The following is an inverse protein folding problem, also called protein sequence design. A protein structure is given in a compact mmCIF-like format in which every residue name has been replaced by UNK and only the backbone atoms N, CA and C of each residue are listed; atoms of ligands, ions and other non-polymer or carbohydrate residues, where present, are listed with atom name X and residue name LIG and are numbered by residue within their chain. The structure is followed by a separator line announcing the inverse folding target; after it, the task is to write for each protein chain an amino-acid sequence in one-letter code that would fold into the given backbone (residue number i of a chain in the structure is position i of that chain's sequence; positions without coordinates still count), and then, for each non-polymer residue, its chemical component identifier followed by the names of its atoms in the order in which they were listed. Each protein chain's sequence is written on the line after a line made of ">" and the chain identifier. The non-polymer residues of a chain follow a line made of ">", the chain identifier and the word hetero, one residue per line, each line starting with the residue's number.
data_IF_652096297649
#
_entry.id   IF_652096297649
#
_cell.length_a   1.000
_cell.length_b   1.000
_cell.length_c   1.000
_cell.angle_alpha   90.00
_cell.angle_beta   90.00
_cell.angle_gamma   90.00
#
_symmetry.space_group_name_H-M   'P 1'
#
loop_
_entity.id
_entity.type
_entity.pdbx_description
1 polymer ?
#
# COMPACT_ATOMS: atom_id res chain seq x y z
N UNK A 1 15.40 -8.57 2.16
CA UNK A 1 15.15 -8.71 0.54
C UNK A 1 13.77 -7.84 0.84
N UNK A 2 13.42 -6.81 0.19
CA UNK A 2 12.24 -5.77 -0.29
C UNK A 2 11.15 -6.31 -0.82
N UNK A 3 10.27 -7.49 -0.58
CA UNK A 3 9.53 -8.04 -1.06
C UNK A 3 7.91 -7.23 -1.45
N UNK A 4 7.01 -7.80 -2.51
CA UNK A 4 5.56 -7.27 -2.12
C UNK A 4 4.53 -7.53 -1.54
N UNK A 5 5.28 -8.31 -0.74
CA UNK A 5 4.26 -8.53 1.30
C UNK A 5 4.79 -8.03 2.24
N UNK A 6 5.98 -7.49 2.20
CA UNK A 6 6.55 -6.98 3.33
C UNK A 6 7.06 -5.07 2.90
N UNK A 7 6.64 -4.65 1.75
CA UNK A 7 6.94 -3.52 1.68
C UNK A 7 6.53 -2.18 2.41
N UNK A 8 5.13 -2.63 2.64
CA UNK A 8 4.10 -1.37 3.21
C UNK A 8 4.67 -1.74 4.90
N UNK A 9 4.91 -2.68 5.30
CA UNK A 9 5.37 -2.73 6.42
C UNK A 9 6.88 -2.10 6.79
N UNK A 10 7.59 -2.55 5.46
CA UNK A 10 9.29 -2.08 5.87
C UNK A 10 8.94 -0.10 5.64
N UNK A 11 8.09 0.38 4.55
CA UNK A 11 7.48 1.77 4.67
C UNK A 11 7.35 2.49 5.85
N UNK A 12 6.21 1.83 6.71
CA UNK A 12 5.81 2.08 7.97
C UNK A 12 6.89 2.18 9.07
N UNK A 13 7.45 1.16 8.91
CA UNK A 13 8.77 1.08 9.71
C UNK A 13 9.92 1.90 9.92
N UNK A 14 10.47 2.12 8.43
CA UNK A 14 11.22 3.19 7.83
C UNK A 14 10.86 4.98 8.43
N UNK A 15 9.46 4.94 7.92
CA UNK A 15 8.52 6.43 8.59
C UNK A 15 8.84 6.19 10.34
N UNK A 16 8.36 5.48 11.08
CA UNK A 16 8.71 5.40 11.86
C UNK A 16 10.39 5.08 12.65
N UNK A 17 11.19 5.10 12.40
CA UNK A 17 12.52 5.30 12.44
C UNK A 17 13.19 6.63 11.61
N UNK A 18 12.42 7.62 10.77
CA UNK A 18 12.72 8.93 10.40
C UNK A 18 13.66 8.67 9.11
N UNK A 19 13.61 7.07 8.24
CA UNK A 19 14.56 6.23 7.87
C UNK A 19 14.03 6.83 5.98
N UNK A 20 14.39 8.48 5.73
CA UNK A 20 14.00 8.84 4.35
C UNK A 20 14.24 8.20 3.28
N UNK A 21 15.32 7.39 3.36
CA UNK A 21 16.14 6.73 2.47
C UNK A 21 15.23 5.11 2.27
N UNK A 22 15.15 4.63 3.30
CA UNK A 22 14.39 3.33 3.33
C UNK A 22 13.26 3.68 3.09
N UNK A 23 12.15 4.53 3.63
CA UNK A 23 11.16 5.07 3.15
C UNK A 23 10.68 5.36 1.52
N UNK A 24 11.63 6.00 1.07
CA UNK A 24 11.65 6.60 -0.11
C UNK A 24 11.73 5.38 -1.38
N UNK A 25 12.46 4.04 -0.82
CA UNK A 25 13.01 2.86 -1.42
C UNK A 25 11.92 2.07 -1.66
N UNK A 26 11.35 1.93 -0.29
CA UNK A 26 10.34 0.65 0.40
C UNK A 26 8.68 1.60 -0.72
N UNK A 27 8.63 2.60 -0.65
CA UNK A 27 7.47 3.78 -1.71
C UNK A 27 7.66 3.37 -3.04
N UNK A 28 9.09 3.54 -3.59
CA UNK A 28 9.05 3.18 -5.02
C UNK A 28 8.59 1.76 -5.13
N UNK A 29 9.47 1.08 -4.19
CA UNK A 29 9.09 -0.47 -5.01
C UNK A 29 7.69 -0.70 -4.69
N UNK A 30 7.26 -0.37 -3.86
CA UNK A 30 5.43 -0.99 -3.78
C UNK A 30 5.02 0.13 -4.71
N UNK A 31 4.93 1.24 -5.35
CA UNK A 31 3.96 1.57 -6.19
C UNK A 31 4.49 1.16 -7.59
N UNK A 32 5.99 0.91 -7.78
CA UNK A 32 6.11 -0.05 -9.28
C UNK A 32 5.64 -1.28 -9.17
N UNK A 33 5.66 -2.28 -7.92
CA UNK A 33 5.17 -3.52 -7.82
C UNK A 33 3.36 -4.06 -7.34
N UNK A 34 2.93 -2.40 -7.85
CA UNK A 34 1.48 -2.46 -7.39
C UNK A 34 0.37 -3.77 -7.36
N UNK A 35 0.64 -4.02 -8.74
CA UNK A 35 -0.68 -5.27 -8.59
C UNK A 35 -0.20 -6.38 -7.90
N UNK A 36 1.34 -7.01 -7.26
CA UNK A 36 1.63 -7.79 -6.70
C UNK A 36 1.25 -7.40 -5.26
N UNK A 37 1.39 -6.09 -5.09
CA UNK A 37 0.71 -5.66 -3.41
C UNK A 37 -0.54 -5.59 -3.20
N UNK A 38 -1.28 -5.48 -4.36
CA UNK A 38 -2.54 -5.72 -4.08
C UNK A 38 -3.20 -6.75 -4.04
N UNK A 39 -2.42 -7.74 -4.59
CA UNK A 39 -2.70 -9.25 -3.85
C UNK A 39 -2.40 -9.84 -2.79
N UNK A 40 -1.11 -8.92 -1.70
CA UNK A 40 -0.75 -9.14 -0.48
C UNK A 40 -2.31 -8.73 0.44
N UNK A 41 -2.41 -9.79 1.50
CA UNK A 41 -2.67 -9.21 3.09
C UNK A 41 -2.67 -8.46 3.92
N UNK A 42 -1.19 -7.87 2.97
CA UNK A 42 -0.73 -6.68 4.23
C UNK A 42 -1.39 -5.51 3.92
N UNK A 43 -1.49 -5.20 2.43
CA UNK A 43 -2.10 -3.86 2.14
C UNK A 43 -3.86 -3.28 2.83
N UNK A 44 -4.23 -5.03 3.18
CA UNK A 44 -5.41 -4.74 3.87
C UNK A 44 -5.31 -4.47 5.73
N UNK A 45 -4.00 -4.33 5.91
CA UNK A 45 -3.16 -3.89 7.36
C UNK A 45 -3.45 -2.38 7.82
N UNK A 46 -2.78 -1.87 6.57
CA UNK A 46 -2.67 -0.59 6.27
C UNK A 46 -3.86 0.76 6.88
N UNK A 47 -3.50 2.11 7.49
CA UNK A 47 -4.49 2.67 7.48
C UNK A 47 -5.22 3.32 6.47
N UNK A 48 -6.45 4.06 6.38
CA UNK A 48 -7.07 4.62 5.65
C UNK A 48 -5.49 5.86 4.89
N UNK A 49 -5.04 6.73 6.03
CA UNK A 49 -4.16 7.63 5.17
C UNK A 49 -3.24 7.15 4.49
N UNK A 50 -2.38 6.05 5.16
CA UNK A 50 -1.44 4.97 3.83
C UNK A 50 -2.54 4.90 2.62
N UNK A 51 -2.94 4.32 2.87
CA UNK A 51 -3.75 3.78 1.53
C UNK A 51 -4.46 4.91 0.69
N UNK A 52 -4.92 5.67 0.88
CA UNK A 52 -5.30 7.31 0.23
C UNK A 52 -3.68 7.65 -0.17
N UNK A 53 -2.99 7.89 0.44
CA UNK A 53 -1.70 8.48 0.39
C UNK A 53 -0.68 7.87 -1.08
N UNK A 54 -0.77 6.32 -0.65
CA UNK A 54 -0.25 5.23 -1.96
C UNK A 54 -1.02 5.19 -3.18
N UNK A 55 -2.33 5.27 -3.22
CA UNK A 55 -3.21 5.20 -4.39
C UNK A 55 -3.49 6.64 -5.14
N UNK A 56 -3.48 7.84 -4.41
CA UNK A 56 -2.92 9.16 -4.99
C UNK A 56 -2.08 9.43 -5.33
N UNK A 57 -1.23 8.38 -5.32
CA UNK A 57 0.71 8.91 -6.27
C UNK A 57 0.31 8.93 -7.55
N UNK A 58 0.72 9.43 -8.48
CA UNK A 58 0.94 9.84 -9.73
C UNK A 58 2.21 8.41 -10.49
N UNK A 59 2.65 8.10 -9.37
CA UNK A 59 3.94 7.30 -9.84
C UNK A 59 3.48 5.45 -10.10
N UNK A 60 2.11 5.13 -9.72
CA UNK A 60 1.06 4.04 -9.37
C UNK A 60 1.58 3.27 -10.15
N UNK A 61 2.07 2.02 -10.61
CA UNK A 61 1.96 1.58 -11.97
C UNK A 61 1.23 0.75 -11.56
N UNK A 62 -0.35 0.76 -11.96
CA UNK A 62 -1.59 0.37 -12.42
C UNK A 62 -1.68 0.30 -13.71
N UNK A 63 -1.76 -1.24 -14.16
CA UNK A 63 -1.97 -1.70 -15.28
C UNK A 63 -4.32 -0.98 -15.73
N UNK A 64 -4.52 -0.85 -14.64
CA UNK A 64 -6.26 -0.71 -14.69
C UNK A 64 -6.38 -0.02 -13.10
N UNK A 65 -7.87 1.01 -13.69
CA UNK A 65 -7.77 1.13 -12.29
C UNK A 65 -9.17 0.56 -11.74
N UNK A 66 -9.25 -0.77 -12.14
CA UNK A 66 -9.93 -1.67 -11.71
C UNK A 66 -9.18 -2.40 -10.66
N UNK A 67 -8.13 -2.70 -10.97
CA UNK A 67 -7.26 -3.20 -9.78
C UNK A 67 -7.32 -2.66 -8.13
N UNK A 68 -6.84 -0.79 -8.94
CA UNK A 68 -7.00 0.14 -7.48
C UNK A 68 -8.35 -0.47 -6.71
N UNK A 69 -9.78 0.07 -8.08
CA UNK A 69 -10.94 0.06 -6.96
C UNK A 69 -11.22 -1.51 -6.46
N UNK A 70 -10.50 -3.06 -6.78
CA UNK A 70 -10.67 -4.18 -5.98
C UNK A 70 -10.33 -4.02 -5.20
N UNK A 71 -8.51 -3.49 -4.84
CA UNK A 71 -8.03 -3.18 -3.86
C UNK A 71 -8.62 -2.74 -2.53
N UNK A 72 -9.82 -1.41 -3.01
CA UNK A 72 -10.12 -1.04 -2.39
C UNK A 72 -10.95 -1.48 -1.54
N UNK A 73 -11.88 -2.26 -2.07
CA UNK A 73 -13.23 -2.96 -1.81
C UNK A 73 -12.83 -4.19 -1.34
N UNK A 74 -11.59 -4.62 -1.88
CA UNK A 74 -10.98 -6.06 -0.57
C UNK A 74 -10.74 -5.25 0.75
N UNK A 75 -9.67 -3.97 0.78
CA UNK A 75 -9.74 -3.72 2.27
C UNK A 75 -10.71 -3.26 2.98
N UNK A 76 -12.04 -2.37 2.48
CA UNK A 76 -13.14 -2.24 3.00
C UNK A 76 -13.65 -3.39 3.59
N UNK A 77 -14.34 -4.28 2.93
CA UNK A 77 -14.16 -5.62 3.28
C UNK A 77 -13.41 -6.03 4.72
N UNK A 78 -12.37 -6.38 4.61
CA UNK A 78 -11.41 -7.20 5.81
C UNK A 78 -12.13 -6.62 7.48
N UNK A 79 -12.42 -5.28 7.00
CA UNK A 79 -12.77 -4.49 8.02
C UNK A 79 -14.23 -3.66 8.05
N UNK A 80 -15.52 -3.65 7.32
CA UNK A 80 -16.33 -3.46 6.93
C UNK A 80 -16.77 -2.15 7.92
N UNK A 81 -16.45 -2.36 9.32
CA UNK A 81 -17.13 -1.70 10.59
C UNK A 81 -16.17 -0.69 10.67
N UNK A 82 -14.62 -0.51 11.00
CA UNK A 82 -14.33 0.50 10.96
C UNK A 82 -13.99 1.67 10.14
N UNK A 83 -14.13 0.33 8.70
CA UNK A 83 -13.45 1.57 7.32
C UNK A 83 -14.67 2.37 6.40
N UNK A 84 -15.68 1.73 7.01
CA UNK A 84 -17.48 2.41 6.15
C UNK A 84 -17.59 3.75 6.63
N UNK A 85 -16.94 4.01 8.07
CA UNK A 85 -17.02 5.70 8.73
C UNK A 85 -15.82 6.45 7.94
#
# INVERSE_FOLDING_TARGET
>A
QLTAANCLGVLAMAEAMCCTELHNMAKAFALQNFPDVAGQDEILSISKEDLVNYLSNDSLNTKAEELVYETVIKWIKKDPVSRVQ
#
